data_IF_524662902604
#
_entry.id   IF_524662902604
#
_cell.length_a   1.000
_cell.length_b   1.000
_cell.length_c   1.000
_cell.angle_alpha   90.00
_cell.angle_beta   90.00
_cell.angle_gamma   90.00
#
_symmetry.space_group_name_H-M   'P 1'
#
loop_
_entity.id
_entity.type
_entity.pdbx_description
1 polymer ?
#
# COMPACT_ATOMS: atom_id res chain seq x y z
N UNK A 1 -30.63 -19.80 18.87
CA UNK A 1 -29.55 -20.14 18.14
C UNK A 1 -29.86 -17.96 17.57
N UNK A 2 -29.08 -17.52 18.37
CA UNK A 2 -29.36 -15.71 17.36
C UNK A 2 -29.11 -15.80 15.88
N UNK A 3 -30.01 -14.91 15.15
CA UNK A 3 -29.76 -14.68 13.47
C UNK A 3 -28.30 -13.98 13.85
N UNK A 4 -27.59 -14.06 13.49
CA UNK A 4 -26.10 -13.12 13.05
C UNK A 4 -26.35 -11.85 12.32
N UNK A 5 -26.79 -10.46 12.92
CA UNK A 5 -26.78 -9.51 12.50
C UNK A 5 -25.84 -9.32 11.37
N UNK A 6 -26.16 -8.97 10.40
CA UNK A 6 -25.26 -8.60 9.13
C UNK A 6 -24.49 -7.28 9.33
N UNK A 7 -23.15 -7.46 9.52
CA UNK A 7 -22.55 -6.15 9.86
C UNK A 7 -22.44 -5.72 8.04
N UNK A 8 -22.43 -4.21 7.83
CA UNK A 8 -22.67 -4.08 6.58
C UNK A 8 -21.63 -2.69 7.04
N UNK A 9 -20.32 -2.65 5.72
CA UNK A 9 -18.94 -1.94 5.65
C UNK A 9 -18.89 -1.52 4.68
N UNK A 10 -18.83 -0.18 4.15
CA UNK A 10 -18.08 0.34 2.90
C UNK A 10 -17.01 0.50 2.93
N UNK A 11 -16.49 0.99 1.96
CA UNK A 11 -14.91 1.42 1.56
C UNK A 11 -14.87 2.16 0.56
N UNK A 12 -14.83 4.00 0.72
CA UNK A 12 -14.45 4.48 -0.05
C UNK A 12 -12.82 5.13 -0.55
N UNK A 13 -13.38 4.90 -1.77
CA UNK A 13 -11.52 5.05 -2.64
C UNK A 13 -11.65 6.35 -3.74
N UNK A 14 -10.32 6.93 -3.57
CA UNK A 14 -10.33 7.87 -4.79
C UNK A 14 -8.94 7.99 -5.15
N UNK A 15 -7.99 7.11 -4.61
CA UNK A 15 -6.67 6.94 -5.00
C UNK A 15 -6.49 5.26 -4.81
N UNK A 16 -5.87 5.22 -5.89
CA UNK A 16 -4.11 4.02 -5.89
C UNK A 16 -3.01 4.63 -5.31
N UNK A 17 -2.52 3.78 -4.64
CA UNK A 17 -1.19 3.93 -4.75
C UNK A 17 -0.13 2.35 -4.49
N UNK A 18 0.97 2.35 -5.78
CA UNK A 18 1.48 1.03 -5.87
C UNK A 18 2.85 1.30 -5.54
N UNK A 19 3.29 0.69 -4.40
CA UNK A 19 4.70 0.87 -3.62
C UNK A 19 5.60 -0.71 -3.95
N UNK A 20 6.68 -0.29 -4.51
CA UNK A 20 7.72 -1.69 -4.78
C UNK A 20 8.98 -1.59 -4.62
N UNK A 21 9.18 -2.51 -4.36
CA UNK A 21 11.12 -2.75 -4.30
C UNK A 21 11.29 -3.66 -4.51
N UNK A 22 10.64 -4.56 -5.83
CA UNK A 22 11.00 -5.55 -6.50
C UNK A 22 12.44 -5.59 -6.99
N UNK A 23 13.44 -6.50 -7.71
CA UNK A 23 14.61 -6.82 -8.51
C UNK A 23 14.40 -6.52 -9.91
N UNK A 24 14.86 -6.26 -10.42
CA UNK A 24 14.55 -5.96 -12.19
C UNK A 24 13.78 -6.86 -12.80
N UNK A 25 14.49 -7.57 -12.68
CA UNK A 25 14.34 -9.34 -13.16
C UNK A 25 12.81 -9.76 -12.79
N UNK A 26 12.15 -9.11 -11.61
CA UNK A 26 10.49 -9.55 -11.17
C UNK A 26 9.65 -8.52 -11.47
N UNK A 27 10.36 -7.32 -12.04
CA UNK A 27 9.00 -6.17 -12.04
C UNK A 27 8.22 -6.65 -13.64
N UNK A 28 8.18 -7.77 -14.33
CA UNK A 28 7.71 -7.74 -15.20
C UNK A 28 6.16 -8.49 -15.23
N UNK A 29 5.88 -9.02 -14.17
CA UNK A 29 4.27 -8.69 -14.00
C UNK A 29 3.49 -7.58 -13.36
N UNK A 30 4.69 -7.19 -12.56
CA UNK A 30 4.33 -5.61 -12.30
C UNK A 30 3.75 -4.76 -13.25
N UNK A 31 5.05 -4.13 -14.18
CA UNK A 31 4.79 -3.58 -15.39
C UNK A 31 3.34 -3.87 -16.18
N UNK A 32 2.94 -5.34 -16.62
CA UNK A 32 1.92 -5.59 -17.15
C UNK A 32 0.52 -4.83 -16.63
N UNK A 33 0.47 -4.90 -15.04
CA UNK A 33 -0.83 -4.77 -14.12
C UNK A 33 -0.75 -3.82 -14.61
N UNK A 34 -0.06 -2.89 -13.96
CA UNK A 34 0.33 -0.94 -14.34
C UNK A 34 -0.43 -0.67 -15.43
N UNK A 35 0.08 -0.92 -16.74
CA UNK A 35 0.23 -0.73 -17.88
C UNK A 35 -1.57 -0.79 -18.45
N UNK A 36 -2.41 -1.90 -17.85
CA UNK A 36 -3.77 -2.07 -17.75
C UNK A 36 -4.58 -1.07 -16.54
N UNK A 37 -3.88 -1.21 -15.45
CA UNK A 37 -4.52 -0.18 -14.43
C UNK A 37 -4.67 0.91 -14.27
N UNK A 38 -3.48 1.34 -14.37
CA UNK A 38 -3.10 3.42 -14.63
C UNK A 38 -4.39 3.76 -15.61
N UNK A 39 -4.58 2.86 -16.99
CA UNK A 39 -5.62 3.92 -17.74
C UNK A 39 -7.14 3.88 -17.31
N UNK A 40 -7.08 2.43 -16.78
CA UNK A 40 -8.23 1.87 -16.15
C UNK A 40 -9.36 3.31 -15.16
N UNK A 41 -7.72 3.40 -14.44
CA UNK A 41 -8.51 4.43 -13.31
C UNK A 41 -8.06 5.21 -13.73
N UNK A 42 -7.49 5.79 -14.99
CA UNK A 42 -7.84 7.27 -15.68
C UNK A 42 -9.14 7.83 -16.11
N UNK A 43 -10.02 6.71 -16.28
CA UNK A 43 -10.73 6.92 -17.09
C UNK A 43 -12.07 6.98 -16.11
N UNK A 44 -12.05 6.70 -14.69
CA UNK A 44 -12.73 6.94 -13.61
C UNK A 44 -12.25 7.81 -12.69
N UNK A 45 -11.53 8.70 -12.93
CA UNK A 45 -10.64 9.89 -13.00
C UNK A 45 -10.54 9.91 -10.66
N UNK A 46 -9.86 8.54 -11.05
CA UNK A 46 -9.29 8.07 -9.74
C UNK A 46 -7.40 8.12 -9.48
N UNK A 47 -6.97 9.21 -8.94
CA UNK A 47 -5.72 8.92 -8.72
C UNK A 47 -4.58 8.05 -8.89
N UNK A 48 -3.98 8.00 -9.39
CA UNK A 48 -2.87 6.90 -9.58
C UNK A 48 -1.45 6.84 -9.39
N UNK A 49 -0.86 6.50 -8.20
CA UNK A 49 0.68 7.02 -7.64
C UNK A 49 1.37 5.73 -7.79
N UNK A 50 2.49 5.45 -8.83
CA UNK A 50 3.95 4.50 -8.70
C UNK A 50 4.55 4.81 -7.86
N UNK A 51 5.33 4.22 -6.96
CA UNK A 51 6.44 4.69 -6.12
C UNK A 51 6.94 3.16 -6.03
N UNK A 52 8.54 3.53 -6.87
CA UNK A 52 9.71 2.34 -6.05
C UNK A 52 10.28 3.13 -4.94
N UNK A 53 10.33 2.36 -4.17
CA UNK A 53 11.50 3.25 -3.24
C UNK A 53 13.03 2.00 -2.94
N UNK A 54 13.13 2.78 -2.21
CA UNK A 54 15.10 2.52 -3.21
C UNK A 54 15.84 2.72 -1.05
N UNK A 55 15.52 2.58 -0.27
CA UNK A 55 15.61 2.44 1.21
C UNK A 55 14.82 1.99 2.18
N UNK A 56 14.98 1.52 3.57
CA UNK A 56 13.48 1.78 4.31
C UNK A 56 13.50 2.73 5.17
N UNK A 57 14.57 3.83 5.33
CA UNK A 57 13.71 5.48 4.82
C UNK A 57 13.09 5.79 3.86
N UNK A 58 13.46 5.59 2.76
CA UNK A 58 12.32 6.09 1.38
C UNK A 58 11.35 5.64 1.61
N UNK A 59 10.88 4.47 1.92
CA UNK A 59 9.99 3.53 2.55
C UNK A 59 9.04 4.19 3.81
N UNK A 60 9.37 4.81 4.51
CA UNK A 60 9.13 5.08 5.90
C UNK A 60 8.56 6.75 5.65
N UNK A 61 9.09 7.63 5.07
CA UNK A 61 8.99 8.94 4.98
C UNK A 61 7.63 8.89 3.76
N UNK A 62 7.78 7.71 2.73
CA UNK A 62 6.22 8.08 1.89
C UNK A 62 5.33 7.70 2.35
N UNK A 63 5.14 6.78 3.57
CA UNK A 63 4.51 6.09 4.34
C UNK A 63 3.74 7.36 5.29
N UNK A 64 5.02 8.52 5.89
CA UNK A 64 4.31 9.94 6.43
C UNK A 64 3.84 10.55 5.45
N UNK A 65 4.12 10.90 4.06
CA UNK A 65 3.35 11.30 3.04
C UNK A 65 2.01 10.90 3.22
N UNK A 66 2.35 9.76 2.59
CA UNK A 66 0.29 9.07 2.61
C UNK A 66 -0.65 9.75 3.59
N UNK A 67 0.09 9.25 4.84
CA UNK A 67 -0.68 10.01 6.31
C UNK A 67 -1.02 11.12 6.43
N UNK A 68 0.29 12.00 5.40
CA UNK A 68 -0.40 13.71 5.21
C UNK A 68 -1.47 14.09 4.42
N UNK A 69 -1.59 13.27 3.23
CA UNK A 69 -2.43 13.70 2.43
C UNK A 69 -4.01 12.46 2.76
N UNK A 70 -3.77 11.73 3.33
CA UNK A 70 -4.61 11.34 3.74
C UNK A 70 -5.78 12.28 4.86
N UNK A 71 -4.85 12.71 5.87
CA UNK A 71 -5.67 13.67 6.45
C UNK A 71 -6.30 14.97 5.88
N UNK A 72 -5.89 15.19 4.28
CA UNK A 72 -6.36 16.32 3.70
C UNK A 72 -7.79 15.30 2.70
N UNK A 73 -7.92 14.23 2.91
CA UNK A 73 -9.12 13.25 1.91
C UNK A 73 -8.72 12.67 1.13
N UNK A 74 -7.25 12.55 1.00
CA UNK A 74 -7.25 10.94 0.17
C UNK A 74 -7.18 9.64 1.01
N UNK A 75 -8.48 8.83 0.00
CA UNK A 75 -8.74 7.72 0.41
C UNK A 75 -7.69 6.85 -0.21
N UNK A 76 -6.95 6.31 0.13
CA UNK A 76 -5.69 5.08 -0.64
C UNK A 76 -6.64 4.01 -0.55
N UNK A 77 -6.06 3.01 -1.62
CA UNK A 77 -6.14 1.61 -1.24
C UNK A 77 -4.06 1.60 -1.52
N UNK A 78 -3.68 1.38 -0.74
CA UNK A 78 -2.17 0.97 -0.67
C UNK A 78 -2.15 -0.24 -1.20
N UNK A 79 -1.07 -0.35 -2.23
CA UNK A 79 -1.24 -2.26 -2.86
C UNK A 79 0.46 -1.90 -2.73
N UNK A 80 1.43 -3.05 -1.39
CA UNK A 80 2.48 -3.33 -1.16
C UNK A 80 3.17 -4.72 -2.25
N UNK A 81 3.71 -4.34 -2.86
CA UNK A 81 4.34 -5.29 -4.18
C UNK A 81 5.99 -5.45 -3.91
N UNK A 82 6.25 -6.05 -3.15
CA UNK A 82 7.74 -6.24 -2.89
C UNK A 82 7.76 -7.53 -2.19
N UNK A 83 9.21 -8.00 -1.56
CA UNK A 83 9.56 -9.44 -0.32
C UNK A 83 9.24 -8.23 0.70
N UNK A 84 8.71 -9.72 1.61
CA UNK A 84 8.47 -9.84 2.73
C UNK A 84 8.96 -11.30 3.67
N UNK A 85 8.71 -11.33 5.01
CA UNK A 85 8.81 -12.60 5.64
C UNK A 85 8.17 -12.15 7.13
N UNK A 86 7.60 -13.12 7.53
CA UNK A 86 6.78 -12.89 9.01
C UNK A 86 7.75 -12.25 10.40
N UNK A 87 9.42 -13.18 10.07
CA UNK A 87 9.94 -12.65 11.05
C UNK A 87 10.82 -11.21 10.74
N UNK A 88 11.05 -11.08 9.05
CA UNK A 88 11.95 -9.53 8.83
C UNK A 88 11.12 -8.60 8.26
N UNK A 89 10.32 -8.28 8.18
CA UNK A 89 8.59 -7.59 7.68
C UNK A 89 9.05 -7.65 6.20
N UNK A 90 9.23 -5.99 5.81
CA UNK A 90 9.21 -6.09 4.66
C UNK A 90 10.76 -5.39 3.73
N UNK A 91 10.90 -6.22 2.84
CA UNK A 91 12.72 -6.49 2.29
C UNK A 91 13.08 -4.68 0.96
N UNK A 92 12.87 -4.80 0.93
CA UNK A 92 14.02 -3.10 0.58
C UNK A 92 14.95 -4.18 -0.74
N UNK A 93 14.90 -4.71 -2.03
CA UNK A 93 15.12 -5.44 -2.48
C UNK A 93 16.49 -4.34 -3.31
N UNK A 94 17.24 -3.05 -3.28
CA UNK A 94 17.72 -2.06 -3.74
C UNK A 94 19.05 -2.03 -2.96
N UNK A 95 18.90 -1.75 -1.34
CA UNK A 95 19.73 -1.76 -0.12
C UNK A 95 19.88 -3.26 0.35
N UNK A 96 19.05 -3.71 0.57
CA UNK A 96 19.02 -5.45 1.07
C UNK A 96 18.45 -5.06 2.33
N UNK A 97 17.87 -3.89 3.05
CA UNK A 97 17.71 -3.37 3.95
C UNK A 97 16.05 -4.46 4.49
N UNK A 98 16.02 -4.01 5.47
CA UNK A 98 14.62 -4.82 6.32
C UNK A 98 13.65 -3.75 7.40
N UNK A 99 12.10 -3.37 6.94
CA UNK A 99 11.76 -2.62 7.21
C UNK A 99 10.53 -3.84 8.68
N UNK A 100 11.08 -3.61 10.01
CA UNK A 100 9.87 -4.59 10.70
C UNK A 100 8.62 -4.27 10.51
N UNK A 101 7.87 -5.64 10.48
CA UNK A 101 6.18 -6.16 10.58
C UNK A 101 5.92 -4.78 11.43
N UNK A 102 6.33 -4.83 12.67
CA UNK A 102 5.94 -4.04 13.61
C UNK A 102 5.56 -2.34 13.33
N UNK A 103 6.95 -1.80 12.69
CA UNK A 103 6.98 -0.70 12.49
C UNK A 103 5.97 -0.14 11.02
N UNK A 104 5.89 -1.26 10.38
CA UNK A 104 4.55 -1.07 9.15
C UNK A 104 3.50 -1.22 9.58
N UNK A 105 2.84 -1.63 10.23
CA UNK A 105 1.70 -1.96 11.23
C UNK A 105 1.55 -0.55 11.93
N UNK A 106 2.21 0.06 12.69
CA UNK A 106 2.59 1.45 13.21
C UNK A 106 1.96 2.19 12.46
N UNK A 107 2.98 2.50 11.09
CA UNK A 107 2.32 2.97 9.90
C UNK A 107 1.09 3.09 9.55
N UNK A 108 0.95 1.99 9.09
CA UNK A 108 -0.84 1.96 9.17
C UNK A 108 -1.33 2.13 9.49
N UNK A 109 -1.21 1.88 11.15
CA UNK A 109 -2.80 2.64 12.16
C UNK A 109 -2.47 3.98 12.35
N UNK A 110 -1.50 4.84 11.77
CA UNK A 110 -1.58 6.45 11.56
C UNK A 110 -2.36 6.82 10.07
N UNK A 111 -2.11 6.32 9.51
CA UNK A 111 -3.08 6.20 8.10
C UNK A 111 -4.28 5.73 8.32
N UNK A 112 -4.44 4.51 8.81
CA UNK A 112 -5.82 4.33 9.17
C UNK A 112 -6.74 5.71 9.76
N UNK A 113 -5.98 6.07 11.20
CA UNK A 113 -6.81 7.18 11.73
C UNK A 113 -7.12 8.58 10.58
N UNK A 114 -5.91 8.69 9.94
CA UNK A 114 -6.16 10.01 9.12
C UNK A 114 -7.11 9.45 7.89
N UNK A 115 -7.19 8.55 7.62
CA UNK A 115 -8.86 7.95 6.49
C UNK A 115 -9.90 7.67 7.44
N UNK A 116 -10.04 8.05 8.58
CA UNK A 116 -11.16 7.52 10.11
C UNK A 116 -11.69 6.40 9.62
N UNK A 117 -10.70 5.73 9.13
CA UNK A 117 -10.76 4.33 9.70
C UNK A 117 -11.25 3.24 8.31
N UNK A 118 -11.05 4.06 7.05
CA UNK A 118 -11.19 3.65 6.05
C UNK A 118 -10.06 3.37 5.08
N UNK A 119 -8.72 2.84 5.37
CA UNK A 119 -7.59 2.28 5.18
C UNK A 119 -7.96 0.93 4.48
N UNK A 120 -7.56 0.39 3.40
CA UNK A 120 -7.55 -0.38 2.69
C UNK A 120 -5.85 -0.83 1.93
N UNK A 121 -5.44 -2.08 2.58
CA UNK A 121 -4.05 -2.63 2.41
C UNK A 121 -4.14 -3.56 1.59
N UNK A 122 -3.47 -3.68 0.16
CA UNK A 122 -3.35 -5.14 -0.65
C UNK A 122 -1.93 -5.41 -0.62
N UNK A 123 -1.47 -6.35 0.08
CA UNK A 123 -0.25 -7.37 0.48
C UNK A 123 -0.03 -8.10 -0.72
N UNK A 124 0.83 -7.90 -1.55
CA UNK A 124 1.59 -9.35 -2.57
C UNK A 124 2.85 -9.41 -1.66
N UNK A 125 2.85 -9.71 -1.05
CA UNK A 125 4.24 -10.42 -0.05
C UNK A 125 4.84 -11.78 -0.06
N UNK A 126 4.95 -11.95 0.11
CA UNK A 126 5.49 -13.97 0.51
C UNK A 126 5.40 -13.40 2.08
N UNK A 127 4.79 -14.06 3.38
CA UNK A 127 4.79 -14.02 4.67
C UNK A 127 6.00 -15.64 5.34
#
# INVERSE_FOLDING_TARGET
MKKTDKIHSEVKVNSVVWITSLHGHQKGVTRRIIEDLEPYLARREIRFEFREVNSSQDLLDYFDQIRSEAADGMLPIIHIDMHGGEEQGLHIAATGENVAGATVVDKFREINIATNNNLCVVLSARF
#
